data_IF_148020093187
#
_entry.id   IF_148020093187
#
_cell.length_a   1.000
_cell.length_b   1.000
_cell.length_c   1.000
_cell.angle_alpha   90.00
_cell.angle_beta   90.00
_cell.angle_gamma   90.00
#
_symmetry.space_group_name_H-M   'P 1'
#
loop_
_entity.id
_entity.type
_entity.pdbx_description
1 polymer ?
#
# COMPACT_ATOMS: atom_id res chain seq x y z
N UNK A 1 0.90 9.62 11.94
CA UNK A 1 1.94 8.54 11.37
C UNK A 1 0.35 8.33 10.54
N UNK A 2 -0.41 7.67 11.79
CA UNK A 2 -1.93 6.95 11.49
C UNK A 2 -2.61 7.36 10.42
N UNK A 3 -2.63 8.46 10.15
CA UNK A 3 -3.59 8.63 8.99
C UNK A 3 -2.89 8.68 7.65
N UNK A 4 -1.75 8.60 7.53
CA UNK A 4 -0.97 8.25 6.36
C UNK A 4 -1.55 6.60 5.97
N UNK A 5 -1.01 5.93 7.17
CA UNK A 5 -0.86 4.83 7.17
C UNK A 5 -2.64 4.33 6.86
N UNK A 6 -3.51 4.75 7.33
CA UNK A 6 -5.18 4.79 6.65
C UNK A 6 -5.06 4.71 5.16
N UNK A 7 -4.52 5.94 4.28
CA UNK A 7 -4.72 6.74 3.53
C UNK A 7 -4.31 5.59 2.71
N UNK A 8 -3.02 5.24 2.80
CA UNK A 8 -2.32 4.28 1.92
C UNK A 8 -2.96 2.54 1.99
N UNK A 9 -3.14 2.47 3.27
CA UNK A 9 -4.39 1.05 3.31
C UNK A 9 -5.49 0.99 2.75
N UNK A 10 -6.44 2.19 2.38
CA UNK A 10 -8.06 2.42 1.67
C UNK A 10 -6.85 1.91 0.00
N UNK A 11 -5.97 3.13 -0.15
CA UNK A 11 -5.89 3.09 -1.72
C UNK A 11 -5.68 1.54 -2.39
N UNK A 12 -4.57 1.00 -1.43
CA UNK A 12 -3.90 -0.29 -1.67
C UNK A 12 -5.39 -1.50 -1.82
N UNK A 13 -6.02 -1.29 -0.77
CA UNK A 13 -7.16 -2.59 -1.00
C UNK A 13 -8.53 -2.37 -2.05
N UNK A 14 -8.28 -1.24 -2.04
CA UNK A 14 -9.41 -0.42 -2.91
C UNK A 14 -8.83 -1.00 -4.59
N UNK A 15 -7.58 -1.01 -4.63
CA UNK A 15 -6.95 -1.16 -6.08
C UNK A 15 -6.89 -2.50 -6.04
N UNK A 16 -6.48 -3.61 -5.21
CA UNK A 16 -6.30 -4.78 -5.40
C UNK A 16 -7.77 -5.35 -5.68
N UNK A 17 -8.97 -5.35 -4.91
CA UNK A 17 -10.28 -5.41 -4.96
C UNK A 17 -10.94 -5.01 -6.75
N UNK A 18 -10.33 -3.85 -7.18
CA UNK A 18 -10.36 -3.64 -8.65
C UNK A 18 -9.85 -4.19 -9.70
N UNK A 19 -8.88 -5.02 -9.26
CA UNK A 19 -7.91 -6.07 -9.98
C UNK A 19 -8.41 -7.41 -9.67
N UNK A 20 -9.42 -7.55 -8.79
CA UNK A 20 -9.92 -9.06 -9.01
C UNK A 20 -8.82 -9.78 -8.06
N UNK A 21 -7.67 -9.14 -7.24
CA UNK A 21 -6.65 -10.34 -6.14
C UNK A 21 -7.28 -10.22 -5.13
N UNK A 22 -6.84 -11.49 -4.77
CA UNK A 22 -6.95 -12.07 -3.44
C UNK A 22 -5.51 -11.06 -2.87
N UNK A 23 -5.78 -11.34 -0.99
CA UNK A 23 -4.29 -11.10 -0.64
C UNK A 23 -2.75 -11.72 -1.11
N UNK A 24 -3.59 -13.00 -1.20
CA UNK A 24 -2.52 -14.01 -1.50
C UNK A 24 -1.85 -13.55 -2.93
N UNK A 25 -2.96 -13.75 -3.77
CA UNK A 25 -2.18 -13.29 -4.93
C UNK A 25 -1.58 -12.27 -5.30
N UNK A 26 -1.84 -11.04 -4.63
CA UNK A 26 -1.15 -9.70 -4.74
C UNK A 26 0.46 -10.24 -3.63
N UNK A 27 0.69 -11.14 -2.80
CA UNK A 27 1.34 -11.24 -1.71
C UNK A 27 2.51 -11.89 -3.13
N UNK A 28 1.84 -12.77 -3.89
CA UNK A 28 3.02 -13.20 -4.57
C UNK A 28 3.52 -12.96 -5.94
N UNK A 29 2.74 -11.68 -6.39
CA UNK A 29 2.68 -10.79 -7.48
C UNK A 29 4.00 -9.77 -7.11
N UNK A 30 3.67 -9.16 -5.58
CA UNK A 30 5.08 -8.17 -4.91
C UNK A 30 6.46 -9.02 -4.59
N UNK A 31 6.51 -10.21 -4.49
CA UNK A 31 7.19 -11.07 -3.68
C UNK A 31 7.50 -10.92 -2.29
N UNK A 32 6.21 -10.53 -1.51
CA UNK A 32 6.77 -10.48 -0.35
C UNK A 32 5.16 -11.73 0.57
N UNK A 33 5.03 -11.42 2.01
CA UNK A 33 4.08 -12.51 2.97
C UNK A 33 2.97 -12.21 2.57
N UNK A 34 1.83 -12.75 2.74
CA UNK A 34 0.69 -12.65 2.48
C UNK A 34 0.02 -11.47 3.84
N UNK A 35 0.76 -11.92 5.07
CA UNK A 35 0.46 -11.55 6.16
C UNK A 35 0.96 -9.89 6.26
N UNK A 36 2.29 -9.60 5.46
CA UNK A 36 2.76 -8.24 5.10
C UNK A 36 1.48 -7.38 4.71
N UNK A 37 0.85 -8.04 2.98
CA UNK A 37 -0.32 -7.49 2.25
C UNK A 37 -1.38 -7.13 3.56
N UNK A 38 -2.09 -8.14 4.61
CA UNK A 38 -2.89 -7.66 5.60
C UNK A 38 -2.19 -6.44 6.25
N UNK A 39 -1.26 -6.71 6.80
CA UNK A 39 -0.54 -5.32 7.74
C UNK A 39 -0.41 -4.31 7.01
N UNK A 40 -0.03 -4.09 5.98
CA UNK A 40 -0.63 -2.44 5.11
C UNK A 40 -1.81 -2.65 5.06
N UNK A 41 -3.06 -3.24 4.76
CA UNK A 41 -4.01 -3.26 4.25
C UNK A 41 -5.10 -2.73 5.78
N UNK A 42 -4.50 -3.21 6.44
CA UNK A 42 -4.97 -2.84 7.77
C UNK A 42 -4.75 -1.04 8.26
N UNK A 43 -3.66 -0.98 7.74
CA UNK A 43 -2.61 0.11 8.16
C UNK A 43 -1.96 0.26 9.18
N UNK A 44 -1.34 -0.96 9.41
CA UNK A 44 0.05 -0.93 10.35
C UNK A 44 1.11 0.31 9.92
N UNK A 45 1.43 0.92 11.33
CA UNK A 45 1.84 2.09 10.88
C UNK A 45 3.31 1.64 10.79
N UNK A 46 3.62 0.34 11.22
CA UNK A 46 5.32 0.22 10.96
C UNK A 46 5.45 -0.59 10.26
N UNK A 47 5.13 -0.42 8.72
CA UNK A 47 5.44 -1.67 7.73
C UNK A 47 6.54 -0.81 7.03
N UNK A 48 7.93 -2.09 6.58
CA UNK A 48 8.97 -1.02 6.07
C UNK A 48 8.50 -0.65 4.45
N UNK A 49 8.90 0.25 4.28
CA UNK A 49 8.93 1.08 2.69
C UNK A 49 8.91 0.27 1.93
N UNK A 50 10.24 -0.40 1.48
CA UNK A 50 10.74 -1.08 0.42
C UNK A 50 9.91 -2.41 0.21
N UNK A 51 9.05 -2.80 0.83
CA UNK A 51 8.22 -4.15 0.93
C UNK A 51 6.97 -3.34 0.42
N UNK A 52 6.74 -2.19 0.97
CA UNK A 52 5.38 -1.40 0.29
C UNK A 52 5.73 -0.96 -0.82
N UNK A 53 7.14 -0.57 -1.25
CA UNK A 53 7.03 0.03 -2.74
C UNK A 53 6.66 -1.29 -3.50
N UNK A 54 7.44 -2.33 -3.57
CA UNK A 54 6.72 -4.09 -4.26
C UNK A 54 5.48 -4.26 -4.13
N UNK A 55 4.89 -4.09 -3.14
CA UNK A 55 3.05 -3.73 -3.37
C UNK A 55 2.47 -2.78 -4.03
N UNK A 56 3.12 -1.87 -4.12
CA UNK A 56 2.38 -0.36 -4.73
C UNK A 56 2.67 -0.57 -6.20
N UNK A 57 4.21 -1.33 -6.55
CA UNK A 57 4.46 -1.64 -7.95
C UNK A 57 3.67 -2.84 -8.66
N UNK A 58 3.60 -3.98 -7.56
CA UNK A 58 2.85 -5.01 -8.30
C UNK A 58 1.01 -4.27 -8.53
N UNK A 59 0.50 -3.14 -7.75
CA UNK A 59 -0.79 -2.96 -7.97
C UNK A 59 -0.90 -1.49 -9.14
N UNK A 60 0.52 -1.73 -9.83
CA UNK A 60 0.54 0.00 -10.48
C UNK A 60 0.49 1.17 -10.12
N UNK A 61 0.69 1.45 -8.84
CA UNK A 61 0.42 2.63 -7.81
C UNK A 61 1.97 3.31 -7.60
N UNK A 62 1.60 4.12 -7.31
CA UNK A 62 2.87 5.40 -6.74
C UNK A 62 2.85 6.03 -6.06
N UNK A 63 3.55 6.20 -4.47
CA UNK A 63 3.62 6.98 -3.62
C UNK A 63 4.50 8.28 -4.05
N UNK A 64 4.03 9.50 -3.80
CA UNK A 64 4.30 10.50 -3.85
C UNK A 64 4.57 11.32 -2.60
N UNK A 65 5.43 12.55 -2.55
CA UNK A 65 5.65 13.21 -1.82
C UNK A 65 5.56 14.71 -2.53
N UNK A 66 4.66 15.22 -1.42
CA UNK A 66 4.84 16.93 -1.80
C UNK A 66 4.23 17.50 -0.67
N UNK A 67 5.05 18.61 -1.34
CA UNK A 67 4.90 19.79 -0.16
C UNK A 67 3.14 20.41 0.37
N UNK A 68 3.29 20.23 1.74
CA UNK A 68 2.02 20.75 2.17
C UNK A 68 1.72 21.96 2.19
N UNK A 69 0.37 22.63 1.27
CA UNK A 69 0.04 23.26 0.36
C UNK A 69 1.21 24.96 1.11
N UNK A 70 2.10 25.33 0.33
CA UNK A 70 2.35 26.46 0.03
C UNK A 70 1.20 26.82 -0.17
N UNK A 71 0.59 28.04 0.43
CA UNK A 71 -0.33 29.09 0.58
C UNK A 71 0.85 30.10 -0.37
N UNK A 72 0.69 30.48 -1.62
CA UNK A 72 0.16 31.73 -1.62
C UNK A 72 -0.83 32.41 -1.37
#
# INVERSE_FOLDING_TARGET
>A
MERLSREIAAGVRERRRALGLTQQDLAELAGVSERFVRFVEQGKSSVQLDALGAVLDALGLELRVATRGSAR
#
